data_IF_126225708910
#
_entry.id   IF_126225708910
#
_cell.length_a   1.000
_cell.length_b   1.000
_cell.length_c   1.000
_cell.angle_alpha   90.00
_cell.angle_beta   90.00
_cell.angle_gamma   90.00
#
_symmetry.space_group_name_H-M   'P 1'
#
loop_
_entity.id
_entity.type
_entity.pdbx_description
1 polymer ?
#
# COMPACT_ATOMS: atom_id res chain seq x y z
N UNK A 1 -14.24 -38.53 16.81
CA UNK A 1 -13.05 -38.62 16.48
C UNK A 1 -12.71 -37.18 16.54
N UNK A 2 -11.42 -36.87 17.56
CA UNK A 2 -11.30 -35.56 17.69
C UNK A 2 -9.70 -35.40 16.63
N UNK A 3 -10.33 -33.88 16.05
CA UNK A 3 -9.01 -33.50 14.84
C UNK A 3 -8.50 -32.35 15.36
N UNK A 4 -6.91 -32.31 15.39
CA UNK A 4 -6.12 -31.74 15.68
C UNK A 4 -5.52 -30.80 14.64
N UNK A 5 -5.46 -29.97 14.39
CA UNK A 5 -4.97 -28.81 13.54
C UNK A 5 -4.20 -27.73 13.78
N UNK A 6 -3.13 -27.88 13.53
CA UNK A 6 -1.96 -26.94 13.93
C UNK A 6 -1.71 -25.92 12.46
N UNK A 7 -1.68 -25.00 12.33
CA UNK A 7 -1.41 -23.62 11.30
C UNK A 7 0.20 -23.16 11.46
N UNK A 8 0.56 -23.88 10.21
CA UNK A 8 2.00 -23.58 10.06
C UNK A 8 2.37 -22.44 9.71
N UNK A 9 1.41 -21.70 8.60
CA UNK A 9 1.64 -20.87 7.97
C UNK A 9 0.55 -20.13 7.57
N UNK A 10 0.23 -18.42 7.60
CA UNK A 10 -0.69 -17.92 6.87
C UNK A 10 -0.52 -16.97 6.12
N UNK A 11 -0.52 -16.80 4.72
CA UNK A 11 -0.39 -15.71 3.79
C UNK A 11 -1.83 -15.29 3.37
N UNK A 12 -2.13 -13.85 3.17
CA UNK A 12 -2.98 -13.03 2.36
C UNK A 12 -2.24 -12.01 1.48
N UNK A 13 -3.08 -12.12 0.47
CA UNK A 13 -3.31 -11.12 -0.56
C UNK A 13 -4.83 -10.01 -0.70
N UNK A 14 -3.98 -8.78 -0.60
CA UNK A 14 -4.91 -7.86 -0.32
C UNK A 14 -4.64 -6.98 -1.53
N UNK A 15 -5.85 -6.58 -1.67
CA UNK A 15 -6.29 -5.29 -3.16
C UNK A 15 -7.13 -4.19 -1.72
N UNK A 16 -6.39 -2.55 -1.42
CA UNK A 16 -7.15 -2.03 -1.01
C UNK A 16 -6.54 -0.44 -1.62
N UNK A 17 -7.97 0.52 -1.43
CA UNK A 17 -7.20 1.86 -1.86
C UNK A 17 -7.19 2.66 -0.14
N UNK A 18 -6.47 3.90 0.13
CA UNK A 18 -6.08 4.36 0.86
C UNK A 18 -5.88 5.77 0.43
N UNK A 19 -6.67 7.00 0.79
CA UNK A 19 -6.57 8.18 0.73
C UNK A 19 -5.78 8.73 2.20
N UNK A 20 -4.71 9.48 1.53
CA UNK A 20 -3.62 10.38 2.51
C UNK A 20 -3.20 11.29 1.90
N UNK A 21 -3.38 12.65 2.29
CA UNK A 21 -2.18 13.88 2.02
C UNK A 21 -2.78 14.11 0.21
N UNK A 22 -4.14 14.63 0.43
CA UNK A 22 -4.10 14.42 -1.43
C UNK A 22 -3.95 13.89 -2.40
N UNK A 23 -3.31 12.62 -2.00
CA UNK A 23 -3.02 11.18 -2.89
C UNK A 23 -4.08 10.22 -2.65
N UNK A 24 -4.65 9.18 -3.46
CA UNK A 24 -5.55 8.31 -3.85
C UNK A 24 -3.75 6.47 -3.83
N UNK A 25 -3.71 5.95 -3.10
CA UNK A 25 -3.18 5.17 -3.10
C UNK A 25 -3.64 3.63 -3.32
N UNK A 26 -3.49 3.01 -4.35
CA UNK A 26 -4.31 1.91 -4.66
C UNK A 26 -2.82 0.43 -4.63
N UNK A 27 -3.35 0.33 -3.22
CA UNK A 27 -2.80 -0.83 -2.54
C UNK A 27 -2.67 -1.79 -2.56
N UNK A 28 -1.81 -3.17 -2.91
CA UNK A 28 -1.74 -4.41 -3.29
C UNK A 28 -0.36 -5.30 -2.68
N UNK A 29 -0.55 -6.09 -1.98
CA UNK A 29 0.46 -6.69 -0.95
C UNK A 29 0.05 -8.46 -0.40
N UNK A 30 1.16 -8.78 -0.48
CA UNK A 30 1.08 -10.24 0.28
C UNK A 30 1.84 -9.89 1.36
N UNK A 31 1.41 -10.72 2.59
CA UNK A 31 1.67 -10.81 3.91
C UNK A 31 1.57 -11.85 4.53
N UNK A 32 2.50 -11.98 5.02
CA UNK A 32 2.86 -13.65 6.45
C UNK A 32 2.29 -13.51 7.69
N UNK A 33 0.69 -13.61 7.61
CA UNK A 33 0.30 -13.09 9.19
C UNK A 33 -0.21 -14.21 9.97
N UNK A 34 0.87 -15.39 9.92
CA UNK A 34 0.94 -16.25 10.57
C UNK A 34 1.09 -15.83 12.45
N UNK A 35 1.76 -15.06 12.51
CA UNK A 35 2.26 -14.09 13.86
C UNK A 35 1.40 -12.89 14.31
N UNK A 36 1.62 -12.31 14.75
CA UNK A 36 1.14 -10.81 15.60
C UNK A 36 1.46 -9.77 15.12
N UNK A 37 2.73 -9.41 14.20
CA UNK A 37 2.83 -8.52 13.54
C UNK A 37 3.22 -9.96 12.08
N UNK A 38 2.98 -8.39 11.11
CA UNK A 38 2.87 -9.18 9.87
C UNK A 38 3.92 -8.82 8.96
N UNK A 39 4.80 -9.58 7.88
CA UNK A 39 5.74 -9.36 7.29
C UNK A 39 5.19 -9.50 5.88
N UNK A 40 5.47 -8.31 5.71
CA UNK A 40 5.37 -8.43 4.08
C UNK A 40 5.91 -8.65 3.22
N UNK A 41 5.71 -9.31 1.81
CA UNK A 41 6.54 -10.38 1.36
C UNK A 41 6.61 -9.47 -0.28
N UNK A 42 5.57 -9.12 -0.57
CA UNK A 42 5.33 -8.20 -2.17
C UNK A 42 4.71 -7.07 -1.23
N UNK A 43 4.78 -5.51 -2.30
CA UNK A 43 3.91 -4.45 -1.75
C UNK A 43 4.07 -3.58 -3.11
N UNK A 44 3.06 -3.23 -3.77
CA UNK A 44 3.03 -2.70 -4.66
C UNK A 44 1.75 -1.42 -4.47
N UNK A 45 2.35 0.36 -4.62
CA UNK A 45 1.71 0.89 -4.40
C UNK A 45 1.37 1.61 -5.73
N UNK A 46 0.03 1.72 -6.37
CA UNK A 46 0.07 3.08 -7.25
C UNK A 46 -0.63 4.44 -6.59
N UNK A 47 0.45 5.42 -6.96
CA UNK A 47 -0.24 6.78 -6.47
C UNK A 47 -0.43 7.59 -7.30
N UNK A 48 -1.60 8.12 -7.05
CA UNK A 48 -2.42 9.31 -8.36
C UNK A 48 -3.07 10.27 -7.34
N UNK A 49 -2.23 11.63 -8.24
CA UNK A 49 -2.76 12.82 -7.33
C UNK A 49 -4.52 13.20 -7.64
N UNK A 50 -5.16 13.25 -6.37
CA UNK A 50 -6.87 13.83 -6.02
C UNK A 50 -7.07 15.17 -6.91
N UNK A 51 -7.54 15.69 -7.88
CA UNK A 51 -7.60 16.81 -8.19
C UNK A 51 -8.79 17.32 -7.93
N UNK A 52 -10.39 16.49 -7.99
CA UNK A 52 -10.99 16.69 -7.16
C UNK A 52 -11.96 15.57 -6.53
N UNK A 53 -13.10 15.65 -6.15
CA UNK A 53 -14.00 14.77 -5.56
C UNK A 53 -13.48 13.80 -4.01
N UNK A 54 -14.45 12.98 -3.37
CA UNK A 54 -14.48 12.43 -2.15
C UNK A 54 -14.88 10.90 -3.13
N UNK A 55 -14.26 10.10 -1.57
CA UNK A 55 -14.82 8.77 -1.92
C UNK A 55 -16.30 8.84 -1.98
N UNK A 56 -16.44 7.54 -2.99
CA UNK A 56 -15.78 6.92 -3.90
C UNK A 56 -15.71 7.37 -5.23
N UNK A 57 -16.00 8.25 -5.71
CA UNK A 57 -15.95 9.22 -6.50
C UNK A 57 -14.51 10.01 -6.93
N UNK A 58 -13.41 10.11 -6.70
CA UNK A 58 -12.67 11.04 -6.80
C UNK A 58 -11.87 10.97 -8.68
N UNK A 59 -11.74 12.09 -8.96
CA UNK A 59 -10.67 12.43 -10.44
C UNK A 59 -9.35 12.87 -9.56
N UNK A 60 -8.61 11.74 -10.63
CA UNK A 60 -7.01 12.12 -10.63
C UNK A 60 -6.46 12.65 -11.65
N UNK A 61 -5.80 13.06 -11.58
CA UNK A 61 -4.65 13.81 -12.57
C UNK A 61 -4.20 12.55 -13.08
N UNK A 62 -4.27 12.21 -14.74
CA UNK A 62 -3.62 11.38 -14.89
C UNK A 62 -2.16 11.29 -15.78
N UNK A 63 -1.25 12.57 -15.32
CA UNK A 63 -0.14 12.72 -15.73
C UNK A 63 0.93 12.71 -14.25
N UNK A 64 0.15 12.67 -13.07
CA UNK A 64 1.26 12.98 -11.64
C UNK A 64 0.57 11.56 -10.83
N UNK A 65 0.86 10.74 -11.85
CA UNK A 65 0.98 9.60 -10.75
C UNK A 65 2.56 8.46 -11.00
N UNK A 66 2.47 7.87 -9.76
CA UNK A 66 3.48 6.99 -9.87
C UNK A 66 3.37 5.70 -8.99
N UNK A 67 4.29 4.98 -9.46
CA UNK A 67 4.16 3.06 -8.32
C UNK A 67 5.50 2.98 -7.94
N UNK A 68 4.86 2.72 -6.49
CA UNK A 68 6.28 1.81 -5.68
C UNK A 68 6.10 1.05 -5.44
N UNK A 69 7.28 0.15 -5.51
CA UNK A 69 7.13 -1.23 -4.79
C UNK A 69 8.07 -1.35 -3.68
N UNK A 70 7.91 -2.52 -3.26
CA UNK A 70 8.77 -3.32 -1.87
C UNK A 70 8.99 -4.96 -2.14
N UNK A 71 10.57 -5.10 -2.12
CA UNK A 71 10.43 -6.93 -2.23
C UNK A 71 11.41 -7.42 -0.90
N UNK A 72 10.95 -7.08 0.00
CA UNK A 72 11.10 -7.47 1.35
C UNK A 72 12.27 -7.02 1.94
N UNK A 73 13.30 -6.14 0.96
CA UNK A 73 14.31 -5.53 1.61
C UNK A 73 14.70 -3.48 1.71
N UNK A 74 14.39 -3.40 0.27
CA UNK A 74 13.89 -1.75 -0.38
C UNK A 74 13.26 -1.86 -1.28
N UNK A 75 12.66 -0.35 -1.19
CA UNK A 75 12.06 0.30 -1.64
C UNK A 75 12.24 0.79 -2.72
N UNK A 76 11.25 0.65 -4.41
CA UNK A 76 11.87 0.76 -5.50
C UNK A 76 10.95 1.65 -5.91
N UNK A 77 11.24 2.50 -7.20
CA UNK A 77 9.60 2.83 -8.42
C UNK A 77 10.05 4.50 -7.98
N UNK A 78 8.73 5.74 -8.08
CA UNK A 78 8.41 6.20 -8.05
C UNK A 78 9.14 7.48 -9.21
N UNK A 79 9.20 6.89 -10.54
CA UNK A 79 9.20 7.74 -11.55
C UNK A 79 7.91 8.16 -11.91
N UNK A 80 7.86 9.36 -11.95
CA UNK A 80 6.50 10.59 -12.21
C UNK A 80 6.48 10.48 -13.49
N UNK A 81 5.36 10.42 -14.46
CA UNK A 81 5.18 11.31 -15.85
C UNK A 81 5.57 13.11 -15.50
N UNK A 82 4.67 13.38 -14.92
CA UNK A 82 4.78 14.86 -14.31
C UNK A 82 5.59 15.24 -12.87
N UNK A 83 6.58 15.59 -12.26
CA UNK A 83 6.32 15.59 -10.78
C UNK A 83 5.00 16.54 -10.50
N UNK A 84 4.92 16.04 -8.81
CA UNK A 84 3.81 17.19 -8.20
C UNK A 84 4.82 18.12 -7.68
N UNK A 85 4.39 19.09 -7.25
CA UNK A 85 4.97 20.30 -6.79
C UNK A 85 6.04 20.05 -5.36
N UNK A 86 5.96 19.33 -5.06
CA UNK A 86 6.59 18.86 -3.57
C UNK A 86 8.11 18.12 -4.25
N UNK A 87 8.21 17.33 -5.43
CA UNK A 87 8.69 16.45 -5.81
C UNK A 87 8.12 14.84 -5.75
N UNK A 88 6.89 14.88 -5.13
CA UNK A 88 6.01 13.66 -4.71
C UNK A 88 6.15 13.22 -3.61
N UNK A 89 6.87 13.88 -2.16
CA UNK A 89 7.95 13.24 -0.68
C UNK A 89 6.60 13.58 -0.32
N UNK A 90 5.49 14.28 -0.36
CA UNK A 90 4.28 13.53 0.20
C UNK A 90 3.41 12.46 -0.03
N UNK A 91 3.51 11.92 -1.23
CA UNK A 91 3.07 10.59 -1.75
C UNK A 91 3.87 9.43 -1.28
N UNK A 92 4.92 9.60 -1.37
CA UNK A 92 5.89 8.87 -1.00
C UNK A 92 6.31 8.38 0.35
N UNK A 93 5.88 9.55 1.48
CA UNK A 93 5.33 9.28 2.76
C UNK A 93 4.36 8.55 3.43
N UNK A 94 3.59 9.19 2.69
CA UNK A 94 1.97 8.05 2.70
C UNK A 94 2.19 6.53 1.90
N UNK A 95 3.52 6.45 1.03
CA UNK A 95 3.66 4.42 0.61
C UNK A 95 4.08 3.89 1.70
N UNK A 96 5.18 5.02 2.62
CA UNK A 96 5.67 4.01 3.67
C UNK A 96 4.60 4.15 5.10
N UNK A 97 3.96 5.15 5.26
CA UNK A 97 3.15 5.24 6.13
C UNK A 97 2.09 3.71 6.02
N UNK A 98 1.77 3.41 5.00
CA UNK A 98 0.92 2.41 4.65
C UNK A 98 1.82 0.84 5.08
N UNK A 99 2.74 0.92 4.05
CA UNK A 99 3.91 -0.55 4.55
C UNK A 99 3.76 -0.56 6.09
N UNK A 100 4.25 0.55 6.78
CA UNK A 100 4.23 0.17 8.26
C UNK A 100 3.07 -0.25 9.03
N UNK A 101 1.82 0.81 8.46
CA UNK A 101 0.43 -0.09 8.94
C UNK A 101 -0.06 -1.75 8.80
N UNK A 102 0.78 -1.74 7.66
CA UNK A 102 0.91 -3.36 7.08
C UNK A 102 1.17 -4.06 7.94
N UNK A 103 2.25 -3.88 8.05
CA UNK A 103 3.88 -4.68 8.87
C UNK A 103 3.51 -4.59 10.78
N UNK A 104 2.85 -3.75 11.06
CA UNK A 104 1.91 -3.53 12.11
C UNK A 104 0.61 -4.29 12.33
N UNK A 105 -0.03 -4.73 11.37
CA UNK A 105 -1.03 -5.39 11.87
C UNK A 105 -2.28 -4.66 11.99
N UNK A 106 -2.13 -3.08 11.52
CA UNK A 106 -3.27 -2.10 12.06
C UNK A 106 -4.06 -2.08 10.72
N UNK A 107 -3.69 -2.56 9.69
CA UNK A 107 -4.95 -2.44 8.64
C UNK A 107 -6.05 -3.29 8.94
N UNK A 108 -7.30 -2.22 8.80
CA UNK A 108 -7.97 -3.06 9.50
C UNK A 108 -8.68 -4.24 9.52
N UNK A 109 -9.45 -5.19 10.22
CA UNK A 109 -10.07 -6.39 10.19
C UNK A 109 -11.65 -6.35 9.55
#
# INVERSE_FOLDING_TARGET
MNINIKILSKQELVTCEVVIDGYLHTVSYQADTTNTIAKVLQFTDRVALITQGESPSYVLDPHRQATYTHNTEHFSGGQWETLPDDGGQTAYKGVIAIFNMIEQGKMGR
#
